data_IF_976320394102
#
_entry.id   IF_976320394102
#
_cell.length_a   1.000
_cell.length_b   1.000
_cell.length_c   1.000
_cell.angle_alpha   90.00
_cell.angle_beta   90.00
_cell.angle_gamma   90.00
#
_symmetry.space_group_name_H-M   'P 1'
#
loop_
_entity.id
_entity.type
_entity.pdbx_description
1 polymer ?
#
# COMPACT_ATOMS: atom_id res chain seq x y z
N UNK A 1 -15.09 -12.57 9.40
CA UNK A 1 -15.33 -11.96 8.51
C UNK A 1 -15.78 -10.51 8.50
N UNK A 2 -15.45 -9.78 9.73
CA UNK A 2 -15.76 -8.66 9.85
C UNK A 2 -14.52 -7.51 9.43
N UNK A 3 -13.17 -8.06 9.22
CA UNK A 3 -11.65 -7.24 8.29
C UNK A 3 -12.28 -6.86 6.81
N UNK A 4 -12.97 -7.68 6.20
CA UNK A 4 -13.43 -7.75 4.28
C UNK A 4 -13.74 -6.37 4.35
N UNK A 5 -15.09 -6.49 4.93
CA UNK A 5 -15.64 -5.10 4.25
C UNK A 5 -15.20 -3.66 5.11
N UNK A 6 -14.26 -3.45 6.04
CA UNK A 6 -13.90 -2.36 6.81
C UNK A 6 -13.09 -1.67 5.77
N UNK A 7 -12.11 -2.29 4.87
CA UNK A 7 -11.01 -2.39 4.31
C UNK A 7 -11.63 -1.48 2.77
N UNK A 8 -12.65 -2.01 2.28
CA UNK A 8 -12.96 -1.66 0.65
C UNK A 8 -13.90 -0.48 0.95
N UNK A 9 -14.91 -0.59 2.48
CA UNK A 9 -15.79 0.34 3.03
C UNK A 9 -15.16 1.97 3.51
N UNK A 10 -14.21 1.86 3.93
CA UNK A 10 -13.07 3.06 4.53
C UNK A 10 -12.07 3.43 3.37
N UNK A 11 -11.96 2.64 2.00
CA UNK A 11 -10.84 2.81 0.92
C UNK A 11 -12.38 4.15 -0.11
N UNK A 12 -13.13 3.28 -0.26
CA UNK A 12 -14.39 3.99 -0.75
C UNK A 12 -14.92 5.32 -0.07
N UNK A 13 -14.72 6.25 0.90
CA UNK A 13 -14.79 7.46 1.90
C UNK A 13 -13.43 8.10 1.14
N UNK A 14 -12.98 7.31 1.03
CA UNK A 14 -11.38 8.07 0.88
C UNK A 14 -11.12 8.73 -1.04
N UNK A 15 -10.74 7.59 -1.55
CA UNK A 15 -10.33 7.36 -2.97
C UNK A 15 -11.66 7.04 -4.15
N UNK A 16 -12.59 6.55 -3.51
CA UNK A 16 -13.95 6.15 -4.05
C UNK A 16 -13.61 4.86 -4.33
N UNK A 17 -13.61 3.98 -5.49
CA UNK A 17 -13.61 2.29 -5.54
C UNK A 17 -11.91 2.05 -5.65
N UNK A 18 -11.39 1.63 -4.79
CA UNK A 18 -10.07 1.63 -5.21
C UNK A 18 -9.08 0.56 -5.77
N UNK A 19 -8.74 0.43 -6.64
CA UNK A 19 -7.68 -0.99 -7.27
C UNK A 19 -6.71 -1.07 -6.97
N UNK A 20 -6.60 -1.92 -6.04
CA UNK A 20 -5.14 -2.28 -5.22
C UNK A 20 -4.12 -2.73 -6.09
N UNK A 21 -3.13 -2.33 -5.79
CA UNK A 21 -2.07 -3.04 -6.58
C UNK A 21 -1.01 -3.34 -5.41
N UNK A 22 -0.26 -4.58 -5.99
CA UNK A 22 0.87 -5.47 -4.83
C UNK A 22 2.15 -5.52 -5.60
N UNK A 23 3.10 -5.04 -5.66
CA UNK A 23 4.65 -5.40 -6.23
C UNK A 23 4.74 -6.66 -5.78
N UNK A 24 5.65 -7.23 -6.61
CA UNK A 24 6.05 -8.61 -6.59
C UNK A 24 6.92 -8.68 -5.30
N UNK A 25 8.05 -7.53 -5.07
CA UNK A 25 9.16 -7.24 -4.24
C UNK A 25 8.34 -6.96 -2.55
N UNK A 26 7.32 -5.81 -3.01
CA UNK A 26 6.38 -5.88 -1.70
C UNK A 26 5.79 -7.45 -0.92
N UNK A 27 5.25 -8.16 -1.96
CA UNK A 27 4.89 -9.35 -1.73
C UNK A 27 5.82 -10.28 -1.16
N UNK A 28 6.86 -10.42 -1.45
CA UNK A 28 7.79 -11.28 -1.43
C UNK A 28 8.38 -10.66 0.29
N UNK A 29 8.71 -9.42 0.71
CA UNK A 29 8.73 -9.27 1.88
C UNK A 29 7.79 -9.49 3.16
N UNK A 30 6.32 -9.22 2.81
CA UNK A 30 5.00 -9.77 3.28
C UNK A 30 5.24 -11.40 3.49
N UNK A 31 5.66 -12.18 2.87
CA UNK A 31 5.38 -13.54 2.54
C UNK A 31 6.49 -13.87 3.69
N UNK A 32 7.45 -13.40 3.80
CA UNK A 32 8.89 -13.78 4.21
C UNK A 32 8.60 -13.39 5.62
N UNK A 33 7.61 -12.17 6.09
CA UNK A 33 7.11 -11.79 7.53
C UNK A 33 6.33 -12.66 7.93
N UNK A 34 5.20 -13.10 6.93
CA UNK A 34 4.03 -13.95 7.85
C UNK A 34 4.34 -15.40 7.61
N UNK A 35 5.58 -15.88 7.61
CA UNK A 35 6.14 -16.85 8.06
C UNK A 35 6.02 -17.17 9.56
N UNK A 36 5.96 -15.81 10.08
CA UNK A 36 6.18 -15.60 11.22
C UNK A 36 4.63 -15.34 11.73
N UNK A 37 3.69 -15.08 11.70
CA UNK A 37 2.33 -14.74 12.10
C UNK A 37 1.74 -14.88 11.00
N UNK A 38 0.04 -16.11 11.45
CA UNK A 38 -1.02 -16.23 10.88
C UNK A 38 -1.23 -15.87 9.46
N UNK A 39 -0.58 -16.60 8.14
CA UNK A 39 -0.95 -16.00 6.68
C UNK A 39 -2.47 -16.04 6.63
N UNK A 40 -3.13 -15.90 6.85
CA UNK A 40 -4.46 -15.17 6.60
C UNK A 40 -4.28 -13.34 6.20
N UNK A 41 -3.95 -12.97 6.54
CA UNK A 41 -3.63 -11.79 6.15
C UNK A 41 -3.32 -11.61 4.82
N UNK A 42 -2.28 -12.38 4.44
CA UNK A 42 -1.42 -12.28 3.22
C UNK A 42 -2.25 -12.55 1.82
N UNK A 43 -2.83 -13.73 2.59
CA UNK A 43 -4.09 -14.34 1.26
C UNK A 43 -5.24 -13.36 1.18
N UNK A 44 -5.87 -12.35 2.02
CA UNK A 44 -6.57 -11.70 1.60
C UNK A 44 -5.92 -10.42 1.28
N UNK A 45 -5.03 -10.12 1.17
CA UNK A 45 -4.23 -9.32 0.48
C UNK A 45 -4.31 -9.27 -0.65
N UNK A 46 -3.53 -11.05 -1.05
CA UNK A 46 -3.29 -11.38 -2.40
C UNK A 46 -4.44 -11.63 -3.22
N UNK A 47 -5.88 -11.48 -2.65
CA UNK A 47 -7.33 -11.95 -2.79
C UNK A 47 -7.72 -10.71 -3.61
N UNK A 48 -7.50 -9.59 -3.07
CA UNK A 48 -7.90 -8.35 -3.65
C UNK A 48 -6.75 -7.05 -4.11
N UNK A 49 -5.66 -7.55 -4.57
CA UNK A 49 -4.76 -6.82 -5.15
C UNK A 49 -4.48 -7.35 -6.62
N UNK A 50 -4.18 -6.33 -7.30
CA UNK A 50 -3.45 -6.96 -8.42
C UNK A 50 -2.15 -6.99 -8.53
N UNK A 51 -1.79 -8.13 -8.86
CA UNK A 51 -0.01 -8.00 -8.50
C UNK A 51 0.31 -7.60 -9.35
N UNK A 52 1.55 -6.59 -9.37
CA UNK A 52 2.48 -5.77 -10.78
C UNK A 52 3.48 -5.99 -10.36
N UNK A 53 4.39 -6.29 -11.48
CA UNK A 53 6.00 -6.52 -11.94
C UNK A 53 6.45 -5.52 -11.28
N UNK A 54 7.91 -5.84 -10.61
CA UNK A 54 8.91 -4.84 -10.33
C UNK A 54 9.56 -3.82 -11.21
N UNK A 55 10.03 -2.78 -10.93
CA UNK A 55 10.53 -1.48 -12.04
C UNK A 55 11.85 -2.12 -11.59
N UNK A 56 12.32 -2.28 -13.61
CA UNK A 56 13.83 -2.48 -13.61
C UNK A 56 14.83 -1.41 -13.45
N UNK A 57 15.89 -1.52 -12.83
CA UNK A 57 17.02 -0.86 -12.14
C UNK A 57 16.52 -0.84 -10.82
N UNK A 58 15.46 -0.82 -9.91
CA UNK A 58 15.49 -0.20 -8.39
C UNK A 58 15.50 -1.72 -7.76
N UNK A 59 15.91 -1.84 -6.93
CA UNK A 59 15.85 -2.85 -5.63
C UNK A 59 15.19 -3.26 -4.45
N UNK A 60 15.13 -2.02 -3.96
CA UNK A 60 14.45 -1.37 -2.63
C UNK A 60 13.03 -1.35 -2.78
N UNK A 61 11.99 -1.89 -1.82
CA UNK A 61 10.86 -1.66 -2.44
C UNK A 61 10.52 -0.24 -2.25
N UNK A 62 10.59 0.06 -1.16
CA UNK A 62 10.25 1.69 -0.91
C UNK A 62 10.82 2.50 -2.34
N UNK A 63 12.04 2.43 -2.59
CA UNK A 63 12.37 3.22 -3.99
C UNK A 63 10.92 2.65 -5.18
N UNK A 64 10.56 1.89 -5.36
CA UNK A 64 9.81 0.92 -6.22
C UNK A 64 8.68 2.32 -6.03
N UNK A 65 8.22 2.08 -4.55
CA UNK A 65 6.83 2.65 -4.08
C UNK A 65 6.64 4.00 -4.56
N UNK A 66 7.86 4.89 -4.07
CA UNK A 66 8.15 6.09 -4.59
C UNK A 66 8.13 6.69 -5.72
N UNK A 67 8.73 5.57 -6.48
CA UNK A 67 8.45 5.85 -8.16
C UNK A 67 7.20 6.02 -8.51
N UNK A 68 7.27 4.71 -8.58
CA UNK A 68 4.96 4.33 -8.84
C UNK A 68 4.33 5.67 -8.59
N UNK A 69 4.34 5.92 -6.88
CA UNK A 69 3.34 7.08 -6.76
C UNK A 69 3.98 8.27 -7.25
N UNK A 70 4.96 8.90 -7.70
CA UNK A 70 5.33 10.17 -8.14
C UNK A 70 4.78 10.06 -9.72
N UNK A 71 5.24 9.04 -10.74
CA UNK A 71 5.28 8.82 -11.61
C UNK A 71 3.49 8.47 -12.27
N UNK A 72 3.26 7.22 -11.52
CA UNK A 72 1.78 6.94 -11.82
C UNK A 72 0.45 8.26 -11.24
N UNK A 73 0.89 8.78 -10.10
CA UNK A 73 0.05 9.35 -9.08
C UNK A 73 -0.61 8.46 -7.76
N UNK A 74 -0.22 7.56 -8.29
CA UNK A 74 -0.93 6.28 -7.30
C UNK A 74 -0.56 6.43 -5.20
N UNK A 75 -1.55 6.29 -4.55
CA UNK A 75 -1.78 6.51 -3.13
C UNK A 75 -0.32 5.15 -2.66
N UNK A 76 0.49 5.82 -1.68
CA UNK A 76 0.73 4.44 -1.05
C UNK A 76 0.21 4.23 0.23
N UNK A 77 -0.51 2.99 0.29
CA UNK A 77 -1.21 2.63 1.77
C UNK A 77 0.13 2.04 2.20
N UNK A 78 0.34 3.25 3.85
CA UNK A 78 1.67 2.71 4.60
C UNK A 78 1.32 3.56 6.36
N UNK A 79 1.73 2.82 6.70
CA UNK A 79 2.03 3.76 8.48
C UNK A 79 3.42 3.84 8.38
N UNK A 80 4.27 3.62 7.77
CA UNK A 80 5.64 3.84 7.78
C UNK A 80 5.93 5.51 7.84
N UNK A 81 6.62 6.14 8.62
CA UNK A 81 6.85 7.49 8.60
C UNK A 81 8.01 8.08 8.04
N UNK A 82 9.26 7.12 7.67
CA UNK A 82 9.83 7.80 6.63
C UNK A 82 9.71 7.71 5.24
N UNK A 83 8.94 7.05 4.72
CA UNK A 83 8.46 6.14 3.32
C UNK A 83 7.04 7.20 3.46
N UNK A 84 6.76 7.87 4.31
CA UNK A 84 5.55 9.09 4.25
C UNK A 84 6.53 10.27 3.69
N UNK A 85 7.84 10.86 4.55
CA UNK A 85 8.51 11.47 4.32
C UNK A 85 9.00 11.60 2.34
N UNK A 86 9.32 10.70 2.37
CA UNK A 86 10.18 10.30 1.02
C UNK A 86 8.80 10.28 -0.14
N UNK A 87 7.59 10.08 0.21
CA UNK A 87 6.69 10.52 -0.96
C UNK A 87 6.25 11.46 -0.95
N UNK A 88 5.90 12.31 -0.02
CA UNK A 88 5.60 13.88 -0.06
C UNK A 88 6.92 14.64 -0.75
N UNK A 89 8.28 14.22 -0.51
CA UNK A 89 9.28 15.11 -1.13
C UNK A 89 9.33 14.58 -2.34
N UNK A 90 8.60 13.67 -2.83
CA UNK A 90 9.27 13.36 -4.48
C UNK A 90 7.75 13.69 -5.16
N UNK A 91 6.88 14.04 -4.52
CA UNK A 91 5.96 14.54 -5.70
C UNK A 91 4.70 13.34 -5.52
N UNK A 92 4.58 12.43 -4.87
CA UNK A 92 4.28 11.29 -4.52
C UNK A 92 2.99 11.04 -3.26
N UNK A 93 2.05 10.37 -3.17
CA UNK A 93 1.12 10.52 -2.28
C UNK A 93 0.81 9.37 -1.56
N UNK A 94 -0.04 9.38 -0.37
CA UNK A 94 -0.28 8.31 0.84
C UNK A 94 -1.34 8.22 1.20
N UNK A 95 -1.93 7.05 1.73
CA UNK A 95 -3.04 6.83 2.05
C UNK A 95 -2.60 6.59 3.97
N UNK A 96 -3.13 7.02 4.85
CA UNK A 96 -3.12 6.59 6.41
C UNK A 96 -4.08 6.10 7.14
N UNK A 97 -3.57 5.49 7.85
CA UNK A 97 -4.88 5.00 9.54
C UNK A 97 -4.49 6.40 9.98
N UNK A 98 -5.38 7.00 10.38
CA UNK A 98 -5.74 8.25 11.58
C UNK A 98 -6.19 7.93 12.76
N UNK A 99 -6.28 8.00 13.81
CA UNK A 99 -6.94 7.64 15.13
C UNK A 99 -8.54 7.64 14.57
N UNK A 100 -9.08 6.37 15.52
CA UNK A 100 -10.37 6.06 14.99
C UNK A 100 -10.66 5.27 13.98
N UNK A 101 -9.31 4.55 13.03
CA UNK A 101 -9.75 3.79 12.46
C UNK A 101 -9.98 4.23 10.76
N UNK A 102 -10.02 5.92 11.10
CA UNK A 102 -10.43 6.43 9.92
C UNK A 102 -8.83 6.47 8.66
N UNK A 103 -9.32 6.69 7.28
CA UNK A 103 -7.93 6.29 6.60
C UNK A 103 -8.30 7.61 6.04
N UNK A 104 -7.20 8.14 5.65
CA UNK A 104 -6.53 9.45 5.14
C UNK A 104 -5.80 9.61 3.69
N UNK A 105 -6.22 10.50 2.52
CA UNK A 105 -5.45 10.43 1.60
C UNK A 105 -4.52 12.08 1.79
N UNK A 106 -3.00 11.74 1.67
CA UNK A 106 -2.37 12.41 1.99
C UNK A 106 -1.56 13.01 0.81
N UNK A 107 -1.37 14.09 0.07
CA UNK A 107 -0.70 14.25 -1.30
C UNK A 107 0.05 15.54 -1.21
N UNK A 108 0.86 16.09 -2.18
CA UNK A 108 1.63 17.18 -2.54
C UNK A 108 0.96 18.28 -3.19
#
# INVERSE_FOLDING_TARGET
>A
MDAELNLDDAMSGVVGKADLKLLECVHLELSQLSQSRKGFLLSLLESRCEMISDLDGLSHPDEMLIALSGSRGWPVLTVDRVLKESLVSSGGSYIEVTSGRFLRLVET
#
